data_IF_164676345295
#
_entry.id   IF_164676345295
#
_cell.length_a   1.000
_cell.length_b   1.000
_cell.length_c   1.000
_cell.angle_alpha   90.00
_cell.angle_beta   90.00
_cell.angle_gamma   90.00
#
_symmetry.space_group_name_H-M   'P 1'
#
loop_
_entity.id
_entity.type
_entity.pdbx_description
1 polymer ?
#
# COMPACT_ATOMS: atom_id res chain seq x y z
N UNK A 1 -8.07 -5.56 -4.23
CA UNK A 1 -9.35 -4.60 -4.13
C UNK A 1 -10.85 -5.98 -4.43
N UNK A 2 -10.74 -6.03 -5.77
CA UNK A 2 -12.02 -7.18 -6.59
C UNK A 2 -11.71 -8.32 -5.66
N UNK A 3 -10.15 -8.99 -5.94
CA UNK A 3 -10.21 -10.48 -5.16
C UNK A 3 -10.52 -10.64 -3.38
N UNK A 4 -10.42 -8.93 -2.67
CA UNK A 4 -10.55 -8.98 -1.82
C UNK A 4 -12.13 -8.23 -1.48
N UNK A 5 -13.16 -8.73 -2.66
CA UNK A 5 -14.59 -8.97 -1.85
C UNK A 5 -15.09 -7.35 -2.07
N UNK A 6 -14.46 -6.24 -2.38
CA UNK A 6 -14.66 -4.92 -2.04
C UNK A 6 -15.85 -4.89 -3.51
N UNK A 7 -16.96 -4.27 -2.75
CA UNK A 7 -18.37 -4.18 -3.81
C UNK A 7 -17.51 -3.18 -5.46
N UNK A 8 -18.07 -3.21 -6.36
CA UNK A 8 -17.53 -3.23 -7.93
C UNK A 8 -17.39 -1.61 -7.83
N UNK A 9 -18.66 -0.74 -6.73
CA UNK A 9 -18.90 0.52 -7.44
C UNK A 9 -18.12 0.87 -6.23
N UNK A 10 -17.22 0.61 -5.73
CA UNK A 10 -15.89 1.14 -4.91
C UNK A 10 -15.23 1.12 -5.79
N UNK A 11 -14.61 0.07 -6.36
CA UNK A 11 -13.42 -0.06 -7.35
C UNK A 11 -13.30 1.05 -8.27
N UNK A 12 -14.71 1.19 -8.76
CA UNK A 12 -14.61 2.42 -9.95
C UNK A 12 -13.97 3.40 -9.55
N UNK A 13 -15.24 3.72 -8.29
CA UNK A 13 -15.16 5.13 -7.75
C UNK A 13 -13.65 5.63 -7.55
N UNK A 14 -12.83 4.28 -6.59
CA UNK A 14 -11.53 4.74 -6.90
C UNK A 14 -10.23 4.30 -7.93
N UNK A 15 -10.84 3.96 -8.96
CA UNK A 15 -10.34 4.00 -10.22
C UNK A 15 -10.46 5.40 -10.51
N UNK A 16 -11.59 5.82 -10.90
CA UNK A 16 -11.98 7.28 -11.23
C UNK A 16 -11.27 8.37 -10.90
N UNK A 17 -10.86 7.91 -9.61
CA UNK A 17 -9.86 9.05 -8.54
C UNK A 17 -8.66 9.25 -9.19
N UNK A 18 -7.84 7.96 -9.66
CA UNK A 18 -6.82 8.49 -9.88
C UNK A 18 -6.77 8.58 -11.55
N UNK A 19 -7.63 8.44 -12.45
CA UNK A 19 -7.76 8.65 -13.98
C UNK A 19 -7.65 9.95 -14.31
N UNK A 20 -6.22 9.95 -15.16
CA UNK A 20 -5.57 10.83 -15.61
C UNK A 20 -5.29 11.92 -14.62
N UNK A 21 -5.14 11.56 -13.61
CA UNK A 21 -4.68 12.65 -12.76
C UNK A 21 -2.66 13.27 -12.99
N UNK A 22 -2.64 14.06 -12.41
CA UNK A 22 -1.99 15.11 -13.24
C UNK A 22 -0.87 15.72 -11.86
N UNK A 23 0.28 15.92 -11.59
CA UNK A 23 1.08 16.93 -10.65
C UNK A 23 1.71 17.49 -11.15
N UNK A 24 2.41 18.40 -10.12
CA UNK A 24 4.05 18.89 -9.97
C UNK A 24 4.68 18.81 -8.73
N UNK A 25 6.02 18.76 -9.31
CA UNK A 25 7.10 18.53 -7.53
C UNK A 25 7.26 19.82 -7.33
N UNK A 26 7.64 20.59 -6.34
CA UNK A 26 7.80 22.03 -5.62
C UNK A 26 9.54 21.40 -5.36
N UNK A 27 10.66 21.86 -6.17
CA UNK A 27 12.09 21.63 -5.89
C UNK A 27 12.64 23.20 -5.21
N UNK A 28 13.67 23.14 -4.61
CA UNK A 28 14.55 24.08 -4.60
C UNK A 28 14.86 25.37 -5.47
N UNK A 29 15.04 25.06 -6.96
CA UNK A 29 14.63 25.52 -8.08
C UNK A 29 13.35 26.04 -8.68
N UNK A 30 12.52 25.57 -7.75
CA UNK A 30 11.38 26.03 -8.94
C UNK A 30 10.29 24.47 -8.80
N UNK A 31 9.78 25.27 -9.48
CA UNK A 31 8.32 23.92 -9.90
C UNK A 31 8.57 23.32 -11.39
N UNK A 32 8.24 21.82 -10.91
CA UNK A 32 8.23 20.90 -12.59
C UNK A 32 7.33 21.39 -13.60
N UNK A 33 7.46 20.78 -14.59
CA UNK A 33 6.15 20.63 -15.60
C UNK A 33 5.55 19.52 -14.75
N UNK A 34 4.06 20.21 -15.79
CA UNK A 34 2.63 19.12 -15.08
C UNK A 34 3.10 17.76 -15.50
N UNK A 35 2.95 16.90 -14.49
CA UNK A 35 3.07 15.54 -15.65
C UNK A 35 1.93 14.44 -15.04
N UNK A 36 1.78 13.79 -16.00
CA UNK A 36 0.47 12.40 -15.48
C UNK A 36 1.09 11.75 -14.13
N UNK A 37 0.52 11.24 -13.85
CA UNK A 37 0.94 10.06 -12.14
C UNK A 37 0.01 8.94 -12.77
N UNK A 38 1.31 8.19 -13.40
CA UNK A 38 0.94 6.75 -13.87
C UNK A 38 0.86 5.54 -13.03
N UNK A 39 1.70 5.84 -12.19
CA UNK A 39 1.54 4.92 -10.83
C UNK A 39 1.62 5.53 -9.40
N UNK A 40 1.51 4.95 -8.65
CA UNK A 40 1.50 5.72 -7.21
C UNK A 40 -0.10 6.07 -6.69
N UNK A 41 -0.14 6.18 -5.01
CA UNK A 41 -1.17 6.89 -4.15
C UNK A 41 -1.06 8.48 -4.57
N UNK A 42 -1.92 9.01 -4.17
CA UNK A 42 -2.03 10.79 -3.47
C UNK A 42 -1.16 10.95 -2.22
N UNK A 43 -0.41 11.68 -2.14
CA UNK A 43 0.40 11.96 -0.63
C UNK A 43 -0.50 12.52 -0.45
N UNK A 44 -0.89 12.15 1.00
CA UNK A 44 -1.70 12.88 1.71
C UNK A 44 -3.04 12.47 2.06
N UNK A 45 -3.55 11.55 1.05
CA UNK A 45 -5.19 11.30 0.82
C UNK A 45 -5.24 10.41 1.97
N UNK A 46 -6.45 10.76 2.65
CA UNK A 46 -6.47 9.61 3.62
C UNK A 46 -7.28 8.51 3.51
N UNK A 47 -7.83 8.11 2.06
CA UNK A 47 -8.09 7.02 1.18
C UNK A 47 -6.78 5.92 1.48
N UNK A 48 -5.61 6.45 1.19
CA UNK A 48 -4.29 5.64 1.18
C UNK A 48 -4.06 4.12 2.28
N UNK A 49 -4.37 4.76 3.34
CA UNK A 49 -3.98 3.79 4.48
C UNK A 49 -5.09 2.77 4.42
N UNK A 50 -6.36 3.00 3.64
CA UNK A 50 -7.15 1.62 3.55
C UNK A 50 -6.41 1.00 2.23
N UNK A 51 -5.88 1.51 1.30
CA UNK A 51 -5.57 0.52 0.37
C UNK A 51 -4.55 -0.01 0.24
N UNK A 52 -3.66 0.49 1.23
CA UNK A 52 -2.59 0.16 1.78
C UNK A 52 -2.57 -0.77 2.58
N UNK A 53 -3.92 -1.02 3.63
CA UNK A 53 -4.18 -2.12 3.95
C UNK A 53 -4.80 -3.28 3.32
N UNK A 54 -5.88 -2.73 2.36
CA UNK A 54 -5.81 -4.33 1.66
C UNK A 54 -4.78 -4.74 0.90
N UNK A 55 -3.97 -3.81 0.15
CA UNK A 55 -2.50 -4.23 -0.84
C UNK A 55 -1.69 -5.58 0.43
N UNK A 56 -1.39 -4.85 1.50
CA UNK A 56 -0.55 -5.91 2.51
C UNK A 56 -1.15 -6.94 2.97
N UNK A 57 -2.33 -7.05 3.20
CA UNK A 57 -3.51 -8.18 3.88
C UNK A 57 -3.23 -9.41 2.63
N UNK A 58 -3.45 -8.96 1.72
CA UNK A 58 -3.36 -10.09 0.27
C UNK A 58 -1.87 -10.14 0.14
N UNK A 59 -0.52 -9.35 0.25
CA UNK A 59 0.37 -9.76 0.16
C UNK A 59 0.92 -10.47 1.44
N UNK A 60 0.26 -10.37 2.60
CA UNK A 60 0.89 -10.88 3.79
C UNK A 60 0.23 -12.70 4.27
N UNK A 61 -0.77 -12.88 3.31
CA UNK A 61 -1.52 -13.85 3.58
C UNK A 61 -1.12 -15.29 3.64
N UNK A 62 -0.21 -16.23 2.66
CA UNK A 62 0.89 -16.98 3.03
C UNK A 62 1.34 -16.81 4.35
N UNK A 63 2.07 -15.62 4.35
CA UNK A 63 3.35 -15.64 5.19
C UNK A 63 2.97 -15.35 6.82
N UNK A 64 1.60 -15.03 6.99
CA UNK A 64 0.79 -15.21 8.53
C UNK A 64 0.67 -16.41 8.96
N UNK A 65 0.41 -17.43 8.13
CA UNK A 65 0.16 -18.44 8.41
C UNK A 65 0.81 -19.98 8.38
N UNK A 66 2.56 -19.13 8.23
CA UNK A 66 3.64 -19.87 8.38
C UNK A 66 3.80 -19.43 9.91
N UNK A 67 3.75 -18.26 10.35
CA UNK A 67 4.68 -17.37 11.73
C UNK A 67 3.93 -17.51 12.67
N UNK A 68 4.58 -17.49 14.09
CA UNK A 68 3.45 -17.09 15.40
C UNK A 68 3.34 -15.82 16.00
N UNK A 69 4.16 -15.15 15.21
CA UNK A 69 3.29 -13.50 15.49
C UNK A 69 3.87 -12.67 14.12
N UNK A 70 3.07 -11.85 14.01
CA UNK A 70 2.93 -11.09 12.50
C UNK A 70 2.79 -9.58 12.91
N UNK A 71 3.60 -8.72 13.34
CA UNK A 71 3.25 -7.47 13.66
C UNK A 71 3.16 -6.21 12.18
N UNK A 72 1.65 -5.96 11.76
CA UNK A 72 1.42 -4.52 10.68
C UNK A 72 1.83 -3.30 11.29
N UNK A 73 2.39 -2.43 10.47
CA UNK A 73 2.37 -0.85 10.31
C UNK A 73 2.52 -0.08 9.34
N UNK A 74 1.59 0.26 8.68
CA UNK A 74 1.52 0.91 7.37
C UNK A 74 2.92 -0.02 6.02
N UNK A 75 3.97 0.43 5.49
CA UNK A 75 4.88 -0.61 5.21
C UNK A 75 5.50 -1.38 5.76
N UNK A 76 5.57 -1.25 6.97
CA UNK A 76 6.47 -2.25 7.85
C UNK A 76 6.04 -3.23 8.60
N UNK A 77 6.53 -4.19 8.13
CA UNK A 77 6.23 -5.47 8.67
C UNK A 77 7.46 -6.43 9.31
N UNK A 78 6.67 -6.54 10.72
CA UNK A 78 7.68 -7.47 11.58
C UNK A 78 7.96 -8.84 11.57
N UNK A 79 7.72 -10.50 11.39
CA UNK A 79 7.66 -11.39 11.52
C UNK A 79 8.75 -12.30 11.99
N UNK A 80 7.92 -12.74 14.09
CA UNK A 80 8.74 -13.25 14.33
C UNK A 80 8.18 -14.67 14.90
N UNK A 81 9.21 -15.62 14.60
CA UNK A 81 9.40 -17.47 15.24
C UNK A 81 10.03 -17.60 16.41
N UNK A 82 9.61 -18.99 16.54
CA UNK A 82 10.31 -19.48 18.16
C UNK A 82 11.65 -19.85 17.49
N UNK A 83 12.39 -19.88 16.68
CA UNK A 83 13.89 -20.48 16.20
C UNK A 83 14.89 -20.04 17.97
N UNK A 84 14.63 -21.16 18.44
CA UNK A 84 16.03 -21.44 19.27
C UNK A 84 17.23 -21.13 18.63
N UNK A 85 18.06 -19.90 18.71
CA UNK A 85 19.74 -20.00 18.66
C UNK A 85 20.36 -21.37 18.83
N UNK A 86 20.35 -21.99 18.17
CA UNK A 86 21.72 -22.94 18.46
C UNK A 86 22.71 -22.41 18.46
N UNK A 87 23.58 -22.05 19.20
CA UNK A 87 24.96 -21.94 19.35
C UNK A 87 25.63 -22.91 18.27
N UNK A 88 26.17 -22.13 17.60
CA UNK A 88 27.21 -23.33 16.69
C UNK A 88 28.69 -23.59 17.61
#
# INVERSE_FOLDING_TARGET
MRTSGVAEKYVRVVQDMYESCKTVVRCAVGVTEEFKVEVGLHQGSALNPFLFALVMDTLTDEVRQESRWTMMFADDIVICSESRWRKI
#
